data_IF_035022176112
#
_entry.id   IF_035022176112
#
_cell.length_a   1.000
_cell.length_b   1.000
_cell.length_c   1.000
_cell.angle_alpha   90.00
_cell.angle_beta   90.00
_cell.angle_gamma   90.00
#
_symmetry.space_group_name_H-M   'P 1'
#
loop_
_entity.id
_entity.type
_entity.pdbx_description
1 polymer ?
#
# COMPACT_ATOMS: atom_id res chain seq x y z
N UNK A 1 24.71 -58.15 4.64
CA UNK A 1 26.08 -57.54 3.50
C UNK A 1 25.10 -57.73 2.22
N UNK A 2 25.16 -56.38 1.64
CA UNK A 2 24.81 -56.12 0.36
C UNK A 2 25.62 -54.57 0.06
N UNK A 3 26.83 -54.19 -0.20
CA UNK A 3 27.08 -52.83 -1.15
C UNK A 3 26.56 -52.14 -1.91
N UNK A 4 26.04 -51.01 -1.40
CA UNK A 4 25.30 -50.39 -2.86
C UNK A 4 26.58 -49.45 -3.04
N UNK A 5 27.03 -48.77 -3.82
CA UNK A 5 28.04 -48.18 -4.39
C UNK A 5 27.98 -46.17 -4.19
N UNK A 6 28.53 -45.46 -3.84
CA UNK A 6 28.84 -43.81 -4.55
C UNK A 6 28.36 -44.04 -5.73
N UNK A 7 27.40 -43.16 -5.66
CA UNK A 7 27.52 -42.31 -7.11
C UNK A 7 27.32 -40.25 -6.61
N UNK A 8 28.91 -39.83 -6.70
CA UNK A 8 28.78 -38.63 -6.32
C UNK A 8 28.01 -37.79 -8.12
N UNK A 9 26.50 -37.58 -7.69
CA UNK A 9 26.01 -37.04 -8.83
C UNK A 9 26.61 -34.85 -8.50
N UNK A 10 26.87 -34.07 -8.63
CA UNK A 10 26.87 -33.00 -8.33
C UNK A 10 25.52 -31.84 -9.74
N UNK A 11 24.50 -32.22 -9.21
CA UNK A 11 23.51 -31.02 -9.42
C UNK A 11 23.78 -29.75 -9.07
N UNK A 12 24.89 -28.57 -9.18
CA UNK A 12 24.61 -27.47 -8.74
C UNK A 12 23.89 -27.25 -10.18
N UNK A 13 23.07 -26.68 -10.15
CA UNK A 13 22.15 -25.66 -10.66
C UNK A 13 20.55 -25.41 -10.27
N UNK A 14 20.54 -25.21 -8.88
CA UNK A 14 19.26 -24.61 -8.85
C UNK A 14 18.69 -23.19 -9.08
N UNK A 15 18.34 -23.55 -9.83
CA UNK A 15 17.49 -22.43 -10.60
C UNK A 15 16.67 -21.56 -9.74
N UNK A 16 17.41 -20.28 -9.27
CA UNK A 16 17.00 -19.42 -8.09
C UNK A 16 15.67 -18.72 -8.32
N UNK A 17 15.59 -18.78 -9.38
CA UNK A 17 13.92 -17.89 -10.15
C UNK A 17 12.56 -18.59 -9.87
N UNK A 18 12.58 -20.08 -9.24
CA UNK A 18 11.36 -20.73 -8.87
C UNK A 18 11.19 -21.19 -7.73
N UNK A 19 11.82 -20.59 -6.81
CA UNK A 19 11.52 -20.96 -5.40
C UNK A 19 10.93 -19.48 -4.66
N UNK A 20 11.44 -18.49 -5.42
CA UNK A 20 10.54 -17.29 -4.73
C UNK A 20 9.72 -17.30 -5.37
N UNK A 21 8.90 -17.19 -6.78
CA UNK A 21 7.56 -17.06 -6.97
C UNK A 21 6.79 -18.03 -6.49
N UNK A 22 6.88 -18.50 -5.24
CA UNK A 22 6.11 -19.76 -4.39
C UNK A 22 6.07 -19.11 -3.20
N UNK A 23 6.76 -17.90 -2.60
CA UNK A 23 6.74 -17.69 -1.41
C UNK A 23 5.76 -15.91 -1.35
N UNK A 24 4.95 -15.99 -0.18
CA UNK A 24 4.32 -15.08 -0.03
C UNK A 24 5.41 -13.55 0.51
N UNK A 25 6.14 -13.74 0.43
CA UNK A 25 7.69 -12.96 0.78
C UNK A 25 7.69 -12.43 -0.64
N UNK A 26 7.60 -10.65 -0.26
CA UNK A 26 8.27 -10.73 -2.01
C UNK A 26 9.39 -9.49 -1.71
N UNK A 27 10.15 -10.23 -2.24
CA UNK A 27 11.74 -9.38 -2.78
C UNK A 27 12.14 -10.10 -4.20
N UNK A 28 13.08 -8.68 -4.36
CA UNK A 28 13.53 -9.01 -6.20
C UNK A 28 15.05 -9.35 -6.06
N UNK A 29 15.43 -10.33 -6.84
CA UNK A 29 17.25 -10.53 -6.87
C UNK A 29 17.80 -9.14 -6.93
N UNK A 30 17.15 -8.57 -8.17
CA UNK A 30 18.32 -7.42 -8.46
C UNK A 30 17.56 -5.81 -7.54
N UNK A 31 18.36 -5.04 -7.99
CA UNK A 31 18.29 -3.82 -7.38
C UNK A 31 19.39 -3.05 -7.92
N UNK A 32 18.67 -1.76 -8.55
CA UNK A 32 19.23 -0.26 -8.99
C UNK A 32 18.86 0.73 -8.78
N UNK A 33 19.85 2.23 -9.22
CA UNK A 33 19.63 3.28 -9.11
C UNK A 33 18.75 3.96 -9.26
N UNK A 34 17.83 4.53 -8.82
CA UNK A 34 17.12 5.56 -9.36
C UNK A 34 17.82 6.94 -9.54
N UNK A 35 16.55 8.07 -10.42
CA UNK A 35 17.41 9.19 -10.54
C UNK A 35 17.57 10.11 -9.37
N UNK A 36 16.49 9.57 -8.08
CA UNK A 36 17.11 10.32 -6.89
C UNK A 36 18.17 9.69 -6.41
N UNK A 37 19.01 9.32 -7.15
CA UNK A 37 20.26 8.37 -6.10
C UNK A 37 19.37 6.97 -4.61
N UNK A 38 18.17 6.54 -5.48
CA UNK A 38 17.55 5.75 -3.89
C UNK A 38 18.46 4.26 -4.67
N UNK A 39 18.61 3.34 -3.92
CA UNK A 39 19.28 2.09 -4.09
C UNK A 39 17.53 1.04 -3.84
N UNK A 40 16.94 0.55 -5.02
CA UNK A 40 15.60 -0.10 -4.61
C UNK A 40 15.77 -1.39 -5.32
N UNK A 41 14.83 -2.63 -4.83
CA UNK A 41 14.34 -3.46 -6.24
C UNK A 41 14.02 -2.89 -7.96
N UNK A 42 14.64 -3.74 -8.57
CA UNK A 42 14.14 -3.15 -9.86
C UNK A 42 13.01 -3.38 -10.33
N UNK A 43 12.07 -4.11 -9.97
CA UNK A 43 10.46 -4.54 -9.97
C UNK A 43 10.13 -2.96 -9.31
N UNK A 44 10.18 -2.69 -8.20
CA UNK A 44 9.62 -1.41 -7.27
C UNK A 44 9.94 -0.18 -8.31
N UNK A 45 11.34 -0.21 -8.88
CA UNK A 45 11.83 0.86 -9.65
C UNK A 45 11.13 0.89 -11.24
N UNK A 46 11.18 -0.08 -11.44
CA UNK A 46 9.83 -0.39 -13.06
C UNK A 46 8.55 -0.05 -12.42
N UNK A 47 7.89 -0.66 -11.81
CA UNK A 47 6.75 0.16 -11.04
C UNK A 47 6.89 1.88 -10.81
N UNK A 48 7.82 2.17 -10.38
CA UNK A 48 7.92 3.94 -10.23
C UNK A 48 7.72 4.50 -11.33
N UNK A 49 8.40 4.30 -12.44
CA UNK A 49 8.68 4.74 -13.86
C UNK A 49 7.62 4.91 -14.20
N UNK A 50 6.30 4.41 -13.66
CA UNK A 50 5.28 4.77 -14.11
C UNK A 50 4.35 5.91 -13.68
N UNK A 51 4.48 5.91 -12.30
CA UNK A 51 4.22 7.30 -11.70
C UNK A 51 4.86 8.67 -12.44
N UNK A 52 3.93 9.54 -13.10
CA UNK A 52 4.60 9.97 -14.02
C UNK A 52 3.86 11.77 -14.00
N UNK A 53 3.75 12.46 -13.49
CA UNK A 53 3.15 13.79 -13.79
C UNK A 53 2.81 13.79 -15.12
N UNK A 54 1.61 13.40 -15.11
CA UNK A 54 0.23 13.38 -16.82
C UNK A 54 -0.44 13.76 -16.79
N UNK A 55 -0.69 14.76 -18.02
CA UNK A 55 -2.74 14.94 -17.86
C UNK A 55 -3.05 14.18 -19.52
N UNK A 56 -3.81 13.35 -19.33
CA UNK A 56 -4.71 12.45 -20.13
C UNK A 56 -6.31 13.03 -20.75
N UNK A 57 -6.51 13.52 -22.04
CA UNK A 57 -7.75 13.60 -22.27
C UNK A 57 -7.78 12.13 -23.13
N UNK A 58 -8.72 11.92 -21.85
CA UNK A 58 -9.00 9.58 -22.01
C UNK A 58 -10.05 10.00 -22.99
N UNK A 59 -11.03 11.39 -22.86
CA UNK A 59 -12.05 11.32 -24.06
C UNK A 59 -12.43 13.20 -24.06
N UNK A 60 -12.98 13.26 -25.37
CA UNK A 60 -12.86 14.63 -25.05
C UNK A 60 -14.06 15.72 -24.43
N UNK A 61 -13.28 16.29 -23.32
CA UNK A 61 -13.62 16.64 -22.18
C UNK A 61 -13.63 15.70 -20.86
N UNK A 62 -13.15 14.80 -20.72
CA UNK A 62 -12.70 14.55 -19.82
C UNK A 62 -11.30 13.62 -19.52
N UNK A 63 -10.79 14.20 -18.56
CA UNK A 63 -9.31 14.72 -18.07
C UNK A 63 -8.87 13.61 -17.02
N UNK A 64 -7.81 13.63 -16.88
CA UNK A 64 -7.14 12.87 -15.39
C UNK A 64 -5.64 13.20 -15.88
N UNK A 65 -5.53 13.59 -14.42
CA UNK A 65 -4.45 14.57 -13.89
C UNK A 65 -3.77 13.17 -13.22
N UNK A 66 -2.19 12.73 -13.40
CA UNK A 66 -1.75 11.73 -12.73
C UNK A 66 -0.53 12.31 -11.90
N UNK A 67 0.25 11.50 -11.51
CA UNK A 67 1.75 11.15 -10.96
C UNK A 67 2.27 12.43 -9.86
N UNK A 68 0.86 13.20 -8.93
CA UNK A 68 1.10 14.39 -8.58
C UNK A 68 1.64 13.94 -7.39
N UNK A 69 0.96 12.59 -6.83
CA UNK A 69 1.17 12.05 -5.27
C UNK A 69 0.72 10.31 -5.57
N UNK A 70 -0.65 10.14 -4.92
CA UNK A 70 -1.29 8.64 -4.56
C UNK A 70 -2.00 8.90 -5.40
N UNK A 71 -2.78 9.70 -5.21
CA UNK A 71 -4.18 9.62 -6.00
C UNK A 71 -4.12 10.09 -7.25
N UNK A 72 -5.29 10.78 -8.18
CA UNK A 72 -5.41 11.27 -9.60
C UNK A 72 -6.29 11.79 -9.20
N UNK A 73 -6.13 13.59 -9.92
CA UNK A 73 -7.26 14.19 -9.89
C UNK A 73 -8.02 14.06 -11.15
N UNK A 74 -9.45 13.55 -11.60
CA UNK A 74 -10.15 13.62 -12.62
C UNK A 74 -11.05 14.71 -12.81
N UNK A 75 -11.14 15.29 -14.20
CA UNK A 75 -12.04 15.90 -14.39
C UNK A 75 -13.03 16.57 -15.49
N UNK A 76 -14.27 16.26 -15.38
CA UNK A 76 -14.95 15.94 -16.21
C UNK A 76 -15.79 17.57 -16.61
N UNK A 77 -15.37 18.15 -17.92
CA UNK A 77 -16.33 19.10 -18.58
C UNK A 77 -17.82 18.97 -18.93
N UNK A 78 -18.81 19.54 -17.99
CA UNK A 78 -20.37 19.48 -18.18
C UNK A 78 -20.21 20.38 -19.20
N UNK A 79 -22.09 21.01 -18.80
CA UNK A 79 -22.75 21.89 -19.85
C UNK A 79 -21.99 23.29 -20.20
N UNK A 80 -21.98 23.89 -18.67
CA UNK A 80 -21.43 25.26 -17.90
C UNK A 80 -20.20 25.50 -17.29
N UNK A 81 -19.44 23.79 -17.26
CA UNK A 81 -18.35 24.54 -15.64
C UNK A 81 -17.52 22.83 -15.68
N UNK A 82 -17.12 22.62 -14.27
CA UNK A 82 -16.17 21.62 -14.00
C UNK A 82 -17.53 20.50 -13.43
N UNK A 83 -17.27 19.17 -13.78
CA UNK A 83 -17.22 18.10 -12.37
C UNK A 83 -16.06 17.59 -12.11
N UNK A 84 -15.22 18.01 -10.81
CA UNK A 84 -14.00 17.59 -10.11
C UNK A 84 -14.33 16.46 -9.61
N UNK A 85 -13.56 14.88 -9.52
CA UNK A 85 -13.51 13.78 -8.82
C UNK A 85 -12.65 13.96 -8.00
N UNK A 86 -12.47 13.86 -6.74
CA UNK A 86 -11.73 14.09 -5.81
C UNK A 86 -10.64 15.55 -5.99
N UNK A 87 -10.87 16.91 -5.19
CA UNK A 87 -9.98 17.67 -4.87
C UNK A 87 -8.96 17.59 -4.78
N UNK A 88 -8.23 16.67 -4.38
CA UNK A 88 -6.69 16.73 -4.30
C UNK A 88 -6.32 16.73 -2.60
N UNK A 89 -5.50 15.82 -2.05
CA UNK A 89 -4.79 15.63 -0.71
C UNK A 89 -4.63 17.03 -0.53
N UNK A 90 -4.39 17.90 -0.80
CA UNK A 90 -3.90 19.66 -0.24
C UNK A 90 -4.16 20.48 -0.99
N UNK A 91 -3.95 21.80 -1.07
CA UNK A 91 -4.21 22.85 -2.21
C UNK A 91 -3.20 23.02 -2.57
N UNK A 92 -1.69 23.02 -2.10
CA UNK A 92 -0.39 23.09 -3.17
C UNK A 92 -1.06 21.87 -4.19
N UNK A 93 -1.07 21.01 -3.81
CA UNK A 93 -1.60 19.59 -4.85
C UNK A 93 -2.57 20.17 -5.65
N UNK A 94 -3.51 20.37 -5.59
CA UNK A 94 -5.31 20.92 -5.82
C UNK A 94 -4.32 21.96 -7.04
N UNK A 95 -3.55 23.40 -6.85
CA UNK A 95 -3.01 24.34 -7.34
C UNK A 95 -2.33 23.66 -8.41
N UNK A 96 -1.54 22.91 -8.40
CA UNK A 96 -0.39 21.72 -8.93
C UNK A 96 -1.54 21.16 -10.41
N UNK A 97 -2.32 20.60 -9.98
CA UNK A 97 -3.46 19.77 -10.73
C UNK A 97 -3.91 21.01 -11.63
N UNK A 98 -4.21 21.91 -11.58
CA UNK A 98 -5.30 23.33 -12.43
C UNK A 98 -4.39 23.52 -13.03
N UNK A 99 -2.81 23.52 -12.59
CA UNK A 99 -1.70 24.66 -13.24
C UNK A 99 -1.16 23.35 -14.72
N UNK A 100 -1.69 22.04 -14.82
CA UNK A 100 -1.33 20.88 -15.82
C UNK A 100 -2.23 20.93 -16.42
N UNK A 101 -3.38 21.26 -16.27
CA UNK A 101 -4.49 21.29 -17.29
C UNK A 101 -4.54 22.49 -17.93
N UNK A 102 -5.38 22.52 -19.36
CA UNK A 102 -4.87 23.51 -20.65
C UNK A 102 -5.96 24.69 -19.38
N UNK A 103 -5.92 25.85 -19.83
CA UNK A 103 -6.22 26.73 -19.29
C UNK A 103 -7.33 27.28 -19.44
N UNK A 104 -8.43 26.99 -21.04
CA UNK A 104 -9.41 27.07 -21.06
C UNK A 104 -10.23 26.25 -20.54
N UNK A 105 -10.05 25.06 -20.05
CA UNK A 105 -10.66 23.79 -18.77
C UNK A 105 -10.21 24.43 -17.42
N UNK A 106 -9.13 24.30 -17.20
CA UNK A 106 -9.09 24.66 -15.45
C UNK A 106 -9.59 26.47 -14.66
N UNK A 107 -9.92 27.01 -16.28
CA UNK A 107 -10.32 28.54 -15.58
C UNK A 107 -12.08 28.03 -15.49
N UNK A 108 -12.43 27.15 -16.00
CA UNK A 108 -13.71 27.26 -15.82
C UNK A 108 -14.41 27.08 -14.09
N UNK A 109 -15.56 27.19 -13.78
CA UNK A 109 -16.13 27.36 -12.65
C UNK A 109 -16.81 25.66 -12.58
N UNK A 110 -16.29 25.10 -11.16
CA UNK A 110 -16.58 24.30 -10.53
C UNK A 110 -17.95 24.07 -10.45
N UNK A 111 -18.81 22.99 -11.09
CA UNK A 111 -20.37 23.13 -10.26
C UNK A 111 -20.50 21.87 -9.45
N UNK A 112 -19.43 20.77 -9.76
CA UNK A 112 -19.51 19.61 -8.11
C UNK A 112 -18.26 19.11 -8.41
N UNK A 113 -17.92 18.47 -6.57
CA UNK A 113 -17.39 17.60 -6.68
C UNK A 113 -17.83 15.80 -6.58
N UNK A 114 -17.50 14.90 -6.70
CA UNK A 114 -17.75 13.91 -6.11
C UNK A 114 -16.49 13.46 -5.80
N UNK A 115 -16.39 12.93 -4.31
CA UNK A 115 -15.56 12.24 -3.28
C UNK A 115 -15.60 10.86 -3.23
N UNK A 116 -14.75 9.95 -4.07
CA UNK A 116 -14.57 8.90 -4.15
C UNK A 116 -14.75 7.99 -2.67
N UNK A 117 -14.01 9.04 -2.24
CA UNK A 117 -13.43 8.96 -0.18
C UNK A 117 -13.10 9.66 0.03
N UNK A 118 -12.51 9.89 1.45
CA UNK A 118 -11.86 10.71 2.20
C UNK A 118 -10.20 11.26 1.91
N UNK A 119 -9.87 10.41 1.48
CA UNK A 119 -8.39 10.56 1.25
C UNK A 119 -8.17 11.72 0.65
N UNK A 120 -8.80 11.98 -0.47
CA UNK A 120 -7.83 12.81 -2.10
C UNK A 120 -8.94 14.74 -1.81
N UNK A 121 -9.38 14.81 -1.05
CA UNK A 121 -10.59 15.89 -1.00
C UNK A 121 -10.24 17.39 -0.20
N UNK A 122 -9.12 17.64 0.51
CA UNK A 122 -9.06 18.59 1.12
C UNK A 122 -8.45 19.60 -0.04
N UNK A 123 -8.10 19.33 -0.98
CA UNK A 123 -7.78 20.44 -2.07
C UNK A 123 -8.74 21.23 -2.50
N UNK A 124 -10.29 20.76 -2.33
CA UNK A 124 -11.22 20.80 -3.11
C UNK A 124 -11.58 22.61 -3.03
N UNK A 125 -11.95 23.45 -2.11
CA UNK A 125 -11.88 24.51 -1.90
C UNK A 125 -10.72 25.75 -3.06
N UNK A 126 -10.14 24.62 -3.12
CA UNK A 126 -8.70 25.45 -3.86
C UNK A 126 -9.40 26.02 -5.36
N UNK A 127 -10.22 25.16 -5.67
CA UNK A 127 -10.37 25.05 -7.44
C UNK A 127 -11.69 26.56 -7.64
N UNK A 128 -12.44 26.62 -8.48
CA UNK A 128 -12.76 27.73 -8.83
C UNK A 128 -14.36 27.36 -8.88
N UNK A 129 -14.66 27.58 -7.43
CA UNK A 129 -16.09 27.03 -6.69
C UNK A 129 -16.94 27.92 -6.56
N UNK A 130 -18.29 27.61 -6.24
CA UNK A 130 -19.27 29.10 -5.61
C UNK A 130 -20.40 28.61 -4.48
N UNK A 131 -21.02 28.61 -3.80
CA UNK A 131 -21.99 28.44 -2.94
C UNK A 131 -23.07 27.74 -3.49
N UNK A 132 -23.01 27.23 -4.75
CA UNK A 132 -24.12 26.84 -5.71
C UNK A 132 -23.43 25.42 -5.97
N UNK A 133 -21.96 24.97 -5.48
CA UNK A 133 -21.53 24.30 -5.89
C UNK A 133 -21.79 22.74 -5.15
N UNK A 134 -22.15 21.61 -5.98
CA UNK A 134 -23.14 20.21 -5.40
C UNK A 134 -21.88 19.77 -4.91
N UNK A 135 -21.67 19.27 -3.65
CA UNK A 135 -20.64 17.90 -3.12
C UNK A 135 -21.19 16.80 -3.30
N UNK A 136 -20.75 15.62 -3.82
CA UNK A 136 -21.83 14.11 -3.54
C UNK A 136 -20.31 13.02 -3.05
N UNK A 137 -20.91 12.89 -1.82
CA UNK A 137 -20.30 11.76 -1.22
C UNK A 137 -21.28 10.79 -0.54
N UNK A 138 -20.55 9.71 -0.03
CA UNK A 138 -21.08 8.34 0.57
C UNK A 138 -21.69 9.11 1.93
N UNK A 139 -22.85 8.17 2.57
CA UNK A 139 -22.92 8.69 3.96
C UNK A 139 -22.38 8.48 5.07
N UNK A 140 -21.53 7.37 5.06
CA UNK A 140 -20.44 7.29 5.81
C UNK A 140 -19.03 8.39 5.68
N UNK A 141 -19.06 9.25 4.73
CA UNK A 141 -18.30 9.94 4.71
C UNK A 141 -17.36 10.61 6.13
N UNK A 142 -18.94 11.61 6.56
CA UNK A 142 -18.28 12.37 7.70
C UNK A 142 -18.13 11.17 8.98
N UNK A 143 -18.72 10.17 9.08
CA UNK A 143 -17.80 9.54 10.05
C UNK A 143 -16.75 8.68 9.86
N UNK A 144 -16.46 8.73 8.62
CA UNK A 144 -14.80 8.00 8.67
C UNK A 144 -14.30 9.04 8.26
N UNK A 145 -14.22 10.17 7.75
CA UNK A 145 -13.48 10.92 8.09
C UNK A 145 -12.94 11.54 9.52
N UNK A 146 -14.41 11.57 10.30
CA UNK A 146 -14.40 12.22 11.40
C UNK A 146 -13.56 11.50 12.41
N UNK A 147 -13.83 9.91 11.94
CA UNK A 147 -12.65 8.48 12.94
C UNK A 147 -11.26 8.86 12.21
N UNK A 148 -11.06 9.23 11.37
CA UNK A 148 -9.81 8.71 11.02
C UNK A 148 -8.77 9.75 11.39
N UNK A 149 -9.23 11.07 11.31
CA UNK A 149 -9.07 12.34 11.85
C UNK A 149 -8.54 12.95 13.57
N UNK A 150 -9.67 11.67 14.48
CA UNK A 150 -9.94 11.99 15.32
C UNK A 150 -8.13 12.16 16.36
N UNK A 151 -8.01 13.12 16.43
CA UNK A 151 -6.81 13.25 17.51
C UNK A 151 -7.08 13.13 18.91
N UNK A 152 -8.21 12.83 19.34
CA UNK A 152 -8.42 12.58 20.80
C UNK A 152 -8.50 11.21 21.13
N UNK A 153 -8.60 10.36 19.91
CA UNK A 153 -7.89 8.98 20.11
C UNK A 153 -6.73 8.69 20.58
N UNK A 154 -6.93 8.20 21.58
CA UNK A 154 -5.55 7.23 22.33
C UNK A 154 -4.80 6.79 21.11
N UNK A 155 -5.20 6.32 20.55
CA UNK A 155 -4.45 5.60 19.62
C UNK A 155 -3.68 6.43 18.19
N UNK A 156 -4.02 7.46 18.44
CA UNK A 156 -3.86 8.58 17.32
C UNK A 156 -2.22 9.18 17.04
N UNK A 157 -1.71 9.20 17.95
CA UNK A 157 -0.19 9.35 18.16
C UNK A 157 0.62 8.07 17.66
N UNK A 158 0.58 6.90 17.85
CA UNK A 158 0.64 5.98 17.35
C UNK A 158 0.40 5.34 15.89
N UNK A 159 -0.94 5.66 15.37
CA UNK A 159 -1.48 5.86 13.99
C UNK A 159 -0.61 6.75 13.17
N UNK A 160 -0.63 7.99 13.17
CA UNK A 160 0.25 9.21 12.42
C UNK A 160 0.98 8.88 12.17
N UNK A 161 1.64 8.53 13.54
CA UNK A 161 3.34 8.29 13.48
C UNK A 161 3.67 6.99 12.24
N UNK A 162 2.96 6.18 12.52
CA UNK A 162 3.28 4.65 11.33
C UNK A 162 2.62 4.86 9.59
N UNK A 163 1.75 5.82 9.73
CA UNK A 163 1.63 6.04 8.52
C UNK A 163 3.02 7.05 7.86
N UNK A 164 3.18 8.20 8.82
CA UNK A 164 4.78 8.43 8.02
C UNK A 164 5.87 7.80 7.69
N UNK A 165 5.84 7.26 9.06
CA UNK A 165 7.04 5.66 8.48
C UNK A 165 6.50 5.12 6.82
N UNK A 166 5.45 4.16 6.54
CA UNK A 166 4.47 3.93 5.86
C UNK A 166 5.20 4.56 4.58
N UNK A 167 4.55 5.82 4.17
CA UNK A 167 4.29 6.42 3.46
C UNK A 167 5.59 7.26 3.05
N UNK A 168 6.81 6.90 3.99
CA UNK A 168 8.39 7.26 3.48
C UNK A 168 8.12 8.92 4.09
N UNK A 169 7.54 9.92 5.04
CA UNK A 169 8.26 11.11 5.14
C UNK A 169 9.47 11.33 5.77
N UNK A 170 9.60 10.36 6.41
CA UNK A 170 11.02 10.28 7.43
C UNK A 170 12.09 10.14 6.73
N UNK A 171 11.97 9.79 5.30
CA UNK A 171 12.86 9.41 4.38
C UNK A 171 13.75 10.72 3.98
N UNK A 172 15.09 10.83 3.09
CA UNK A 172 15.66 11.65 2.62
C UNK A 172 14.98 11.94 1.69
N UNK A 173 15.04 13.12 0.59
CA UNK A 173 14.57 13.23 -0.67
C UNK A 173 15.46 13.21 -1.97
N UNK A 174 16.73 12.37 -1.51
CA UNK A 174 17.58 11.63 -2.97
C UNK A 174 18.95 11.25 -1.80
N UNK A 175 19.42 10.15 -2.46
CA UNK A 175 20.07 9.60 -1.60
C UNK A 175 20.08 7.70 -1.74
N UNK A 176 20.96 6.50 -1.76
CA UNK A 176 20.23 5.47 -1.58
C UNK A 176 19.13 5.15 -0.67
N UNK A 177 18.99 5.69 0.41
CA UNK A 177 17.58 6.11 1.18
C UNK A 177 16.66 6.70 0.58
N UNK A 178 16.73 7.19 -0.46
CA UNK A 178 15.47 7.86 -1.16
C UNK A 178 14.47 7.41 -1.30
N UNK A 179 12.95 7.58 -0.68
CA UNK A 179 11.96 6.89 -0.94
C UNK A 179 11.83 6.40 -2.06
N UNK A 180 10.67 5.03 -2.73
CA UNK A 180 9.74 5.09 -3.96
C UNK A 180 8.79 6.11 -4.37
N UNK A 181 8.72 6.17 -5.60
CA UNK A 181 7.50 7.26 -6.19
C UNK A 181 6.54 7.01 -5.47
N UNK A 182 5.97 5.37 -5.22
CA UNK A 182 4.62 5.61 -4.16
C UNK A 182 4.60 6.14 -3.20
N UNK A 183 4.44 7.27 -2.59
CA UNK A 183 4.36 7.52 -0.97
C UNK A 183 4.13 9.50 -1.04
N UNK A 184 4.15 10.06 0.49
CA UNK A 184 3.76 11.13 0.65
C UNK A 184 5.07 12.07 0.13
N UNK A 185 6.67 11.76 -0.04
CA UNK A 185 7.64 12.68 0.21
C UNK A 185 7.51 13.92 -1.01
N UNK A 186 7.27 13.73 -1.45
CA UNK A 186 6.71 15.01 -2.57
C UNK A 186 5.85 15.71 -2.90
N UNK A 187 5.00 15.62 -1.63
CA UNK A 187 3.51 15.84 -1.76
C UNK A 187 3.61 17.14 -0.68
N UNK A 188 3.29 18.52 -0.50
CA UNK A 188 3.21 19.38 -0.15
C UNK A 188 1.69 19.12 0.92
N UNK A 189 2.01 18.62 2.04
CA UNK A 189 1.05 18.70 2.65
C UNK A 189 0.84 19.39 3.82
N UNK A 190 1.39 20.48 3.95
CA UNK A 190 1.73 21.59 4.88
C UNK A 190 0.22 22.81 4.96
N UNK A 191 -0.60 22.46 4.29
CA UNK A 191 -1.98 22.92 4.04
C UNK A 191 -3.44 22.33 3.65
N UNK A 192 -3.82 21.34 4.84
CA UNK A 192 -4.92 20.51 3.84
C UNK A 192 -6.22 21.05 4.37
N UNK A 193 -6.42 22.96 4.41
CA UNK A 193 -7.75 23.54 5.05
C UNK A 193 -8.69 23.39 3.57
N UNK A 194 -8.53 22.81 2.29
CA UNK A 194 -9.36 23.50 1.28
C UNK A 194 -10.25 22.15 1.70
N UNK A 195 -10.82 21.14 2.32
CA UNK A 195 -12.01 20.23 2.41
C UNK A 195 -13.15 21.31 2.63
N UNK A 196 -14.26 20.39 1.94
CA UNK A 196 -15.93 20.89 1.44
C UNK A 196 -16.72 19.80 1.88
N UNK A 197 -17.31 20.32 2.96
CA UNK A 197 -18.64 19.39 2.99
C UNK A 197 -19.68 19.09 2.19
N UNK A 198 -20.12 17.55 2.00
CA UNK A 198 -20.83 16.94 1.41
C UNK A 198 -22.16 17.96 1.12
N UNK A 199 -22.78 18.47 0.24
CA UNK A 199 -24.43 18.88 0.09
C UNK A 199 -25.24 17.92 -0.29
N UNK A 200 -24.87 16.64 -1.00
CA UNK A 200 -25.59 15.35 -1.26
C UNK A 200 -24.98 14.04 -0.95
N UNK A 201 -25.45 13.51 -0.29
CA UNK A 201 -25.12 12.08 0.14
C UNK A 201 -25.69 10.98 -0.38
N UNK A 202 -25.13 9.99 -1.17
CA UNK A 202 -25.59 8.70 -1.64
C UNK A 202 -25.06 7.35 -0.68
N UNK A 203 -25.92 6.81 -1.03
CA UNK A 203 -25.94 5.09 0.17
C UNK A 203 -25.19 3.70 -1.11
N UNK A 204 -25.44 2.44 -0.07
CA UNK A 204 -24.76 1.75 -0.90
C UNK A 204 -25.33 1.08 -2.19
N UNK A 205 -26.52 1.27 -2.40
CA UNK A 205 -27.80 1.24 -3.36
C UNK A 205 -27.24 1.61 -4.68
N UNK A 206 -27.91 1.32 -5.72
CA UNK A 206 -27.53 2.18 -7.23
C UNK A 206 -28.33 3.26 -7.27
N UNK A 207 -27.28 4.67 -7.07
CA UNK A 207 -27.90 5.63 -7.19
C UNK A 207 -27.65 6.79 -8.42
N UNK A 208 -28.64 7.32 -9.11
CA UNK A 208 -28.36 8.20 -10.13
C UNK A 208 -28.56 9.44 -10.07
N UNK A 209 -27.79 10.26 -10.73
CA UNK A 209 -27.87 11.35 -10.27
C UNK A 209 -27.15 12.65 -11.87
N UNK A 210 -27.45 14.03 -11.71
CA UNK A 210 -26.80 14.66 -12.69
C UNK A 210 -26.27 15.80 -12.12
N UNK A 211 -24.65 16.04 -12.68
CA UNK A 211 -24.51 17.40 -11.98
C UNK A 211 -24.14 18.19 -13.76
N UNK A 212 -24.32 19.19 -14.14
CA UNK A 212 -24.08 20.12 -15.23
C UNK A 212 -24.14 19.38 -16.59
N UNK A 213 -25.13 18.76 -16.46
CA UNK A 213 -25.58 17.92 -17.67
C UNK A 213 -25.37 16.53 -17.36
N UNK A 214 -24.43 16.27 -17.31
CA UNK A 214 -23.28 14.71 -17.05
C UNK A 214 -24.12 14.02 -16.05
N UNK A 215 -24.56 12.98 -16.31
CA UNK A 215 -25.27 11.74 -15.54
C UNK A 215 -23.92 10.81 -15.25
N UNK A 216 -24.45 10.41 -13.77
CA UNK A 216 -23.70 9.78 -12.93
C UNK A 216 -24.29 8.16 -11.91
N UNK A 217 -23.99 6.79 -12.06
CA UNK A 217 -24.36 6.21 -11.11
C UNK A 217 -23.41 5.82 -10.42
N UNK A 218 -23.86 6.11 -8.99
CA UNK A 218 -23.10 5.28 -7.76
C UNK A 218 -23.47 4.39 -7.07
N UNK A 219 -22.06 3.21 -7.01
CA UNK A 219 -22.66 2.15 -6.04
C UNK A 219 -21.74 2.01 -4.82
N UNK A 220 -22.13 1.74 -3.76
CA UNK A 220 -21.31 1.20 -2.77
C UNK A 220 -19.55 0.39 -3.48
N UNK A 221 -18.60 1.63 -2.93
CA UNK A 221 -16.98 1.31 -3.56
C UNK A 221 -16.53 0.63 -2.29
N UNK A 222 -17.09 0.35 -1.06
CA UNK A 222 -16.36 -0.44 -0.40
C UNK A 222 -15.16 -0.83 -0.22
N UNK A 223 -13.50 -0.45 -0.06
CA UNK A 223 -12.69 -1.03 -0.45
C UNK A 223 -11.61 -0.31 0.78
N UNK A 224 -10.62 0.46 -0.04
CA UNK A 224 -9.69 1.37 1.01
C UNK A 224 -10.76 1.59 2.66
N UNK A 225 -11.93 2.63 2.30
CA UNK A 225 -12.69 2.66 3.76
C UNK A 225 -14.22 2.33 3.35
N UNK A 226 -15.25 2.73 4.17
CA UNK A 226 -16.51 2.50 4.34
C UNK A 226 -17.28 3.70 3.68
N UNK A 227 -16.64 4.70 3.22
CA UNK A 227 -17.31 5.52 2.24
C UNK A 227 -16.78 5.80 1.09
N UNK A 228 -16.50 4.61 0.84
CA UNK A 228 -15.53 4.76 -0.67
C UNK A 228 -16.91 4.06 -1.93
N UNK A 229 -17.42 4.72 -3.05
CA UNK A 229 -18.12 5.20 -4.17
C UNK A 229 -17.01 4.75 -5.00
N UNK A 230 -18.27 3.45 -6.21
CA UNK A 230 -17.52 3.31 -7.40
C UNK A 230 -18.80 4.10 -8.08
N UNK A 231 -18.06 4.90 -9.18
CA UNK A 231 -18.68 5.86 -10.05
C UNK A 231 -18.72 5.43 -11.26
N UNK A 232 -19.90 5.45 -12.55
CA UNK A 232 -19.74 5.34 -13.31
C UNK A 232 -20.97 6.12 -14.16
N UNK A 233 -20.15 6.36 -15.29
CA UNK A 233 -20.95 7.42 -16.05
C UNK A 233 -21.52 7.03 -17.70
N UNK A 234 -22.61 6.63 -17.65
CA UNK A 234 -23.05 5.67 -18.81
C UNK A 234 -23.31 6.03 -20.25
N UNK A 235 -23.04 7.74 -20.46
CA UNK A 235 -23.18 8.48 -21.83
C UNK A 235 -21.61 8.45 -22.60
N UNK A 236 -20.59 8.34 -21.50
CA UNK A 236 -19.05 8.06 -21.35
C UNK A 236 -18.47 6.99 -21.70
N UNK A 237 -19.25 5.85 -20.87
CA UNK A 237 -19.15 4.65 -20.70
C UNK A 237 -17.58 4.57 -19.77
N UNK A 238 -17.73 5.65 -18.47
CA UNK A 238 -16.55 5.90 -17.78
C UNK A 238 -16.75 5.08 -16.48
N UNK A 239 -15.43 4.82 -15.79
CA UNK A 239 -15.37 4.31 -14.22
C UNK A 239 -14.30 4.97 -13.56
N UNK A 240 -14.86 5.23 -12.73
CA UNK A 240 -13.93 5.95 -11.42
C UNK A 240 -14.19 4.89 -10.10
N UNK A 241 -13.14 4.11 -9.70
CA UNK A 241 -13.27 3.58 -8.48
C UNK A 241 -11.59 3.63 -7.84
N UNK A 242 -11.89 3.25 -6.47
CA UNK A 242 -10.94 2.87 -5.57
C UNK A 242 -10.72 1.23 -5.09
N UNK A 243 -11.39 0.64 -6.24
CA UNK A 243 -11.37 -1.10 -5.88
C UNK A 243 -10.18 -2.31 -6.20
N UNK A 244 -9.52 -1.31 -7.15
CA UNK A 244 -8.29 -2.10 -7.19
C UNK A 244 -7.06 -1.39 -7.48
N UNK A 245 -5.93 -1.45 -7.39
CA UNK A 245 -4.39 -0.95 -7.33
C UNK A 245 -3.67 -0.65 -8.62
N UNK A 246 -4.06 -0.13 -9.57
CA UNK A 246 -3.87 0.21 -10.76
C UNK A 246 -2.35 -0.28 -10.87
N UNK A 247 -1.63 -0.19 -10.17
CA UNK A 247 0.15 -0.85 -10.08
C UNK A 247 0.67 -2.04 -9.49
N UNK A 248 -0.72 -2.57 -9.18
CA UNK A 248 0.06 -3.58 -8.45
C UNK A 248 -1.14 -4.42 -7.09
N UNK A 249 -0.57 -5.28 -5.94
CA UNK A 249 -1.77 -5.75 -5.26
C UNK A 249 -2.32 -4.98 -4.60
N UNK A 250 -3.53 -4.86 -4.64
CA UNK A 250 -4.84 -3.89 -3.49
C UNK A 250 -3.77 -4.03 -1.80
N UNK A 251 -4.39 -3.21 -1.12
CA UNK A 251 -4.02 -3.75 0.83
C UNK A 251 -5.24 -3.90 0.75
N UNK A 252 -5.32 -5.34 1.34
CA UNK A 252 -6.00 -5.71 2.49
C UNK A 252 -6.23 -5.20 3.53
N UNK A 253 -4.95 -4.90 4.40
CA UNK A 253 -4.79 -4.61 5.27
C UNK A 253 -3.38 -3.54 5.22
N UNK A 254 -3.54 -2.78 6.23
CA UNK A 254 -2.40 -1.49 6.08
C UNK A 254 -1.38 -1.53 7.05
N UNK A 255 -0.12 -1.43 7.05
CA UNK A 255 0.66 -1.72 8.04
C UNK A 255 0.68 -1.03 9.09
N UNK A 256 0.61 0.13 8.65
CA UNK A 256 0.65 1.71 9.76
C UNK A 256 -1.11 1.56 10.66
N UNK A 257 -1.55 0.29 10.78
CA UNK A 257 -2.62 -0.29 11.60
C UNK A 257 -4.18 0.47 11.38
N UNK A 258 -4.91 -0.14 10.69
CA UNK A 258 -6.63 -0.20 10.49
C UNK A 258 -7.14 -1.17 10.93
N UNK A 259 -8.53 -0.87 10.56
CA UNK A 259 -9.54 -1.80 10.78
C UNK A 259 -9.02 -3.11 9.37
N UNK A 260 -9.51 -4.46 9.67
CA UNK A 260 -9.78 -5.32 8.58
C UNK A 260 -10.74 -4.69 7.38
N UNK A 261 -10.24 -4.86 6.14
CA UNK A 261 -10.75 -4.55 4.81
C UNK A 261 -11.92 -5.62 4.80
N UNK A 262 -12.91 -5.43 4.43
CA UNK A 262 -14.17 -6.48 4.29
C UNK A 262 -14.33 -7.10 2.63
N UNK A 263 -13.61 -8.14 2.68
CA UNK A 263 -12.99 -8.60 1.20
C UNK A 263 -14.57 -9.02 0.82
N UNK A 264 -15.48 -9.69 1.37
CA UNK A 264 -17.08 -9.46 0.67
C UNK A 264 -17.75 -8.31 -0.21
N UNK A 265 -17.45 -6.96 0.67
CA UNK A 265 -18.10 -5.62 0.23
C UNK A 265 -16.86 -5.59 -0.80
N UNK A 266 -15.75 -5.93 -1.14
CA UNK A 266 -14.44 -5.70 -2.26
C UNK A 266 -15.57 -6.34 -3.60
N UNK A 267 -15.47 -7.57 -3.23
CA UNK A 267 -16.39 -8.24 -4.29
C UNK A 267 -17.40 -7.82 -4.95
N UNK A 268 -18.00 -7.23 -3.76
CA UNK A 268 -19.85 -6.71 -4.50
C UNK A 268 -19.30 -5.68 -5.21
N UNK A 269 -18.46 -4.53 -4.69
CA UNK A 269 -18.08 -3.41 -5.49
C UNK A 269 -17.22 -3.76 -6.89
N UNK A 270 -16.82 -5.02 -6.99
CA UNK A 270 -15.57 -5.27 -8.14
C UNK A 270 -16.61 -5.92 -9.28
N UNK A 271 -17.53 -6.77 -8.39
CA UNK A 271 -18.62 -7.45 -9.53
C UNK A 271 -19.60 -5.96 -10.46
N UNK A 272 -20.10 -5.29 -9.47
CA UNK A 272 -20.77 -4.20 -9.90
C UNK A 272 -19.92 -3.49 -11.18
N UNK A 273 -18.53 -2.88 -10.96
CA UNK A 273 -18.03 -2.33 -12.16
C UNK A 273 -18.10 -3.27 -13.43
N UNK A 274 -17.74 -4.64 -13.35
CA UNK A 274 -17.52 -5.79 -14.31
C UNK A 274 -19.28 -5.83 -14.78
N UNK A 275 -20.29 -5.28 -14.25
CA UNK A 275 -21.74 -5.85 -14.90
C UNK A 275 -21.78 -4.53 -15.64
N UNK A 276 -21.31 -3.09 -15.39
CA UNK A 276 -21.12 -2.44 -16.35
C UNK A 276 -20.44 -2.05 -18.20
N UNK A 277 -20.96 -1.57 -18.87
CA UNK A 277 -20.62 -0.99 -19.94
C UNK A 277 -19.54 -0.49 -20.08
N UNK A 278 -18.37 -0.47 -19.62
CA UNK A 278 -16.87 0.30 -19.08
C UNK A 278 -15.89 0.26 -20.41
N UNK A 279 -15.94 1.49 -21.16
CA UNK A 279 -14.99 1.20 -21.99
C UNK A 279 -13.68 2.23 -21.40
N UNK A 280 -13.70 2.90 -20.58
CA UNK A 280 -12.90 3.76 -19.69
C UNK A 280 -12.53 3.63 -18.32
N UNK A 281 -11.44 3.34 -17.88
CA UNK A 281 -11.62 3.88 -16.45
C UNK A 281 -10.52 4.55 -16.28
N UNK A 282 -11.04 5.84 -15.28
CA UNK A 282 -10.05 6.91 -14.85
C UNK A 282 -9.10 6.62 -14.00
N UNK A 283 -10.14 6.05 -12.67
CA UNK A 283 -9.04 5.23 -11.59
C UNK A 283 -8.80 6.35 -10.72
N UNK A 284 -9.04 5.75 -8.79
CA UNK A 284 -8.31 7.03 -8.42
C UNK A 284 -6.88 6.82 -8.60
N UNK A 285 -5.99 5.87 -8.46
CA UNK A 285 -4.58 5.53 -8.66
C UNK A 285 -4.52 5.18 -9.58
N UNK A 286 -2.80 5.89 -10.66
CA UNK A 286 -2.00 5.57 -11.82
C UNK A 286 -2.91 5.97 -13.03
N UNK A 287 -2.32 5.34 -14.34
CA UNK A 287 -2.40 5.88 -15.36
C UNK A 287 -4.09 5.44 -15.64
N UNK A 288 -4.82 6.19 -16.12
CA UNK A 288 -5.84 5.77 -17.05
C UNK A 288 -5.79 4.63 -18.27
N UNK A 289 -7.01 3.91 -18.03
CA UNK A 289 -7.22 2.50 -18.74
C UNK A 289 -8.26 2.14 -20.06
N UNK A 290 -8.45 2.11 -21.12
CA UNK A 290 -9.14 1.57 -22.37
C UNK A 290 -9.06 0.21 -22.63
N UNK A 291 -10.59 -0.13 -22.82
CA UNK A 291 -10.74 -1.20 -23.53
C UNK A 291 -11.05 -2.92 -22.31
N UNK A 292 -9.62 -3.65 -22.43
CA UNK A 292 -9.60 -4.93 -22.13
C UNK A 292 -8.76 -4.87 -20.88
N UNK A 293 -7.70 -4.19 -20.98
CA UNK A 293 -7.14 -3.56 -19.88
C UNK A 293 -7.83 -3.59 -18.35
N UNK A 294 -8.50 -2.82 -18.15
CA UNK A 294 -9.67 -2.45 -17.35
C UNK A 294 -9.94 -3.97 -16.77
N UNK A 295 -10.68 -4.93 -17.38
CA UNK A 295 -11.44 -5.97 -17.12
C UNK A 295 -10.56 -7.04 -16.92
N UNK A 296 -9.14 -7.04 -16.99
CA UNK A 296 -8.11 -7.92 -16.81
C UNK A 296 -7.73 -7.15 -15.73
N UNK A 297 -7.37 -5.93 -14.82
CA UNK A 297 -6.95 -5.68 -13.77
C UNK A 297 -8.53 -5.80 -12.69
N UNK A 298 -9.62 -5.39 -12.99
CA UNK A 298 -10.78 -5.96 -12.21
C UNK A 298 -10.96 -7.20 -11.87
N UNK A 299 -10.41 -8.25 -12.92
CA UNK A 299 -11.18 -9.64 -12.67
C UNK A 299 -9.36 -10.47 -12.18
N UNK A 300 -8.12 -9.98 -12.02
CA UNK A 300 -7.15 -10.16 -11.53
C UNK A 300 -7.98 -10.12 -9.84
N UNK A 301 -8.22 -8.77 -9.60
CA UNK A 301 -8.35 -7.84 -8.22
C UNK A 301 -9.19 -9.18 -7.41
N UNK A 302 -10.72 -9.61 -8.54
CA UNK A 302 -11.54 -10.42 -7.85
C UNK A 302 -10.53 -11.99 -7.37
N UNK A 303 -9.74 -12.45 -8.73
CA UNK A 303 -9.39 -13.64 -8.55
C UNK A 303 -8.38 -13.80 -7.21
N UNK A 304 -7.51 -12.11 -7.11
CA UNK A 304 -6.72 -12.06 -5.59
C UNK A 304 -7.35 -12.28 -4.46
N UNK A 305 -8.79 -11.49 -4.48
CA UNK A 305 -9.56 -11.90 -2.80
C UNK A 305 -9.93 -13.04 -2.92
N UNK A 306 -10.46 -13.97 -3.67
CA UNK A 306 -10.71 -16.02 -3.75
C UNK A 306 -9.40 -16.25 -3.43
N UNK A 307 -8.73 -16.17 -3.45
CA UNK A 307 -7.01 -16.58 -3.57
C UNK A 307 -6.67 -16.08 -1.82
N UNK A 308 -6.71 -15.19 -1.48
CA UNK A 308 -6.58 -14.98 -0.53
C UNK A 308 -7.44 -15.53 1.07
N UNK A 309 -8.46 -15.64 0.69
CA UNK A 309 -9.84 -16.49 1.76
C UNK A 309 -9.28 -17.76 1.58
N UNK A 310 -9.63 -18.02 0.21
CA UNK A 310 -9.26 -19.98 -0.06
C UNK A 310 -7.68 -20.53 0.26
N UNK A 311 -6.90 -19.50 -0.53
CA UNK A 311 -5.41 -20.37 0.23
C UNK A 311 -4.88 -20.49 1.26
N UNK A 312 -5.55 -19.28 2.64
CA UNK A 312 -5.33 -18.64 3.85
C UNK A 312 -5.90 -20.07 4.50
N UNK A 313 -7.33 -20.06 3.76
CA UNK A 313 -8.32 -20.96 4.62
C UNK A 313 -8.11 -22.49 4.96
N UNK A 314 -7.24 -23.14 3.71
CA UNK A 314 -6.62 -24.53 3.61
C UNK A 314 -5.54 -24.13 4.29
N UNK A 315 -4.75 -23.10 4.36
CA UNK A 315 -3.30 -23.19 5.60
C UNK A 315 -4.01 -23.44 7.13
N UNK A 316 -5.18 -22.68 7.27
CA UNK A 316 -5.76 -22.71 8.21
C UNK A 316 -6.22 -24.21 8.77
N UNK A 317 -6.87 -24.47 7.79
CA UNK A 317 -7.54 -26.18 8.23
C UNK A 317 -6.23 -27.31 8.40
N UNK A 318 -5.06 -26.79 7.61
CA UNK A 318 -3.63 -27.43 7.62
C UNK A 318 -3.47 -27.45 9.49
N UNK A 319 -3.23 -26.72 10.45
CA UNK A 319 -3.49 -26.28 11.22
C UNK A 319 -1.94 -25.22 11.57
N UNK A 320 -1.84 -24.66 10.52
CA UNK A 320 -0.57 -23.89 10.09
C UNK A 320 -1.33 -22.53 10.98
N UNK A 321 -0.02 -21.95 12.20
CA UNK A 321 0.07 -20.28 12.50
C UNK A 321 -0.46 -19.57 11.49
N UNK A 322 -0.21 -18.24 12.57
CA UNK A 322 -0.62 -17.03 11.32
C UNK A 322 1.29 -16.83 10.72
N UNK A 323 2.16 -17.39 12.14
CA UNK A 323 3.60 -17.00 11.07
C UNK A 323 4.47 -18.23 10.25
N UNK A 324 3.14 -19.22 10.54
CA UNK A 324 3.88 -20.40 9.43
C UNK A 324 3.46 -19.90 7.90
N UNK A 325 1.82 -19.54 8.28
CA UNK A 325 1.22 -18.53 6.74
C UNK A 325 2.24 -17.82 5.96
N UNK A 326 2.27 -16.78 6.92
CA UNK A 326 3.04 -16.11 6.04
C UNK A 326 4.10 -16.47 5.03
N UNK A 327 4.71 -17.60 5.00
CA UNK A 327 5.77 -18.40 4.32
C UNK A 327 5.03 -19.27 3.72
N UNK A 328 4.30 -20.04 3.91
CA UNK A 328 3.91 -21.31 3.41
C UNK A 328 2.70 -21.39 2.05
N UNK A 329 2.05 -20.23 2.65
CA UNK A 329 0.48 -19.91 1.61
C UNK A 329 1.38 -19.24 0.18
N UNK A 330 0.97 -20.31 -0.55
CA UNK A 330 1.50 -20.33 -2.30
C UNK A 330 0.13 -19.90 -3.24
N UNK A 331 0.44 -19.35 -4.29
CA UNK A 331 -1.03 -18.59 -4.90
C UNK A 331 -0.30 -19.23 -6.16
N UNK A 332 -1.11 -19.79 -7.25
CA UNK A 332 -1.05 -20.27 -8.85
C UNK A 332 -0.25 -19.16 -9.55
N UNK A 333 0.40 -20.15 -10.71
CA UNK A 333 1.68 -19.25 -11.14
C UNK A 333 1.26 -18.11 -11.78
N UNK A 334 -0.26 -18.10 -12.53
CA UNK A 334 -0.78 -17.25 -13.37
C UNK A 334 -0.89 -16.39 -12.65
N UNK A 335 -1.12 -15.97 -11.90
CA UNK A 335 -1.48 -14.68 -10.56
C UNK A 335 -0.15 -14.19 -9.41
N UNK A 336 0.25 -15.04 -9.07
CA UNK A 336 2.05 -14.94 -8.74
C UNK A 336 2.87 -13.98 -9.93
N UNK A 337 2.88 -14.36 -10.58
CA UNK A 337 3.12 -13.45 -12.20
C UNK A 337 2.48 -12.53 -12.68
N UNK A 338 1.32 -11.88 -12.35
CA UNK A 338 0.37 -11.32 -12.99
C UNK A 338 0.57 -9.69 -12.63
N UNK A 339 1.30 -9.52 -13.77
CA UNK A 339 1.57 -7.97 -13.92
C UNK A 339 0.74 -6.89 -13.12
N UNK A 340 -0.75 -7.28 -12.73
CA UNK A 340 -1.51 -6.64 -12.26
C UNK A 340 -1.79 -6.68 -10.14
N UNK A 341 -0.95 -7.79 -10.20
CA UNK A 341 -0.88 -7.90 -8.82
C UNK A 341 0.30 -8.14 -8.14
N UNK A 342 1.44 -7.48 -8.52
CA UNK A 342 2.74 -7.12 -7.99
C UNK A 342 2.56 -6.39 -6.83
N UNK A 343 3.55 -7.17 -5.95
CA UNK A 343 3.31 -6.99 -4.71
C UNK A 343 4.67 -5.52 -4.50
N UNK A 344 3.74 -4.57 -4.74
CA UNK A 344 4.32 -3.16 -4.77
C UNK A 344 4.41 -2.50 -3.73
N UNK A 345 2.79 -2.53 -2.83
CA UNK A 345 2.53 -1.52 -2.12
C UNK A 345 1.74 -2.79 -0.85
N UNK A 346 1.38 -4.00 -1.02
CA UNK A 346 1.16 -4.88 -0.53
C UNK A 346 1.23 -5.66 -0.78
N UNK A 347 1.53 -7.05 0.08
CA UNK A 347 2.28 -7.87 -0.01
C UNK A 347 1.40 -9.20 1.41
N UNK A 348 1.38 -10.14 0.07
CA UNK A 348 0.46 -11.39 0.51
C UNK A 348 0.81 -11.76 1.96
N UNK A 349 2.41 -12.02 2.61
CA UNK A 349 2.66 -12.59 3.56
C UNK A 349 2.54 -11.44 4.85
N UNK A 350 2.19 -10.45 4.65
CA UNK A 350 1.18 -9.64 5.89
C UNK A 350 -0.67 -9.57 5.45
N UNK A 351 -0.93 -9.86 4.35
CA UNK A 351 -2.22 -9.91 4.30
C UNK A 351 -3.16 -11.08 4.77
N UNK A 352 -1.85 -12.42 4.33
CA UNK A 352 -2.65 -14.19 4.63
C UNK A 352 -2.50 -13.72 6.25
N UNK A 353 -1.64 -13.41 6.65
CA UNK A 353 -1.43 -13.09 8.39
C UNK A 353 -2.40 -11.94 8.95
N UNK A 354 -3.05 -11.16 8.33
CA UNK A 354 -4.14 -10.81 8.85
C UNK A 354 -5.58 -11.15 8.73
N UNK A 355 -6.12 -12.07 7.17
CA UNK A 355 -7.25 -12.52 7.22
C UNK A 355 -6.70 -13.40 8.09
N UNK A 356 -5.94 -14.69 8.32
CA UNK A 356 -5.59 -15.59 9.85
C UNK A 356 -6.41 -14.79 11.08
N UNK A 357 -5.95 -13.46 11.31
CA UNK A 357 -6.01 -12.90 12.74
C UNK A 357 -7.70 -12.39 12.58
N UNK A 358 -8.35 -12.12 11.49
CA UNK A 358 -9.57 -11.96 10.76
C UNK A 358 -10.57 -13.12 11.32
N UNK A 359 -10.33 -14.25 10.92
CA UNK A 359 -11.04 -15.63 11.00
C UNK A 359 -11.26 -16.11 12.21
N UNK A 360 -9.55 -15.85 13.11
CA UNK A 360 -9.52 -17.11 13.81
C UNK A 360 -8.61 -16.56 14.93
N UNK A 361 -8.46 -15.14 15.47
CA UNK A 361 -7.71 -14.09 16.14
C UNK A 361 -6.39 -14.40 15.97
N UNK A 362 -5.67 -13.56 17.09
CA UNK A 362 -4.10 -14.17 16.97
C UNK A 362 -3.13 -14.81 17.25
N UNK A 363 -4.23 -16.13 17.98
CA UNK A 363 -3.61 -17.17 18.64
C UNK A 363 -3.35 -18.24 17.74
N UNK A 364 -2.17 -18.55 17.41
CA UNK A 364 -1.64 -19.81 16.37
C UNK A 364 -1.57 -20.99 16.77
N UNK A 365 -1.62 -21.55 17.68
CA UNK A 365 -1.83 -22.85 17.96
C UNK A 365 -0.75 -23.50 19.18
N UNK A 366 0.79 -23.17 19.24
CA UNK A 366 1.32 -23.03 20.27
C UNK A 366 1.24 -22.29 21.29
N UNK A 367 0.96 -22.99 22.89
CA UNK A 367 0.62 -22.56 24.09
C UNK A 367 1.56 -21.40 24.44
N UNK A 368 3.29 -22.02 24.28
CA UNK A 368 4.18 -21.00 24.40
C UNK A 368 3.59 -19.79 23.99
N UNK A 369 3.31 -19.61 23.37
CA UNK A 369 2.42 -18.04 22.57
C UNK A 369 1.55 -17.44 23.45
N UNK A 370 0.95 -18.32 24.42
CA UNK A 370 -0.02 -17.61 25.29
C UNK A 370 0.93 -16.76 26.03
N UNK A 371 2.05 -16.94 26.70
CA UNK A 371 2.51 -16.31 28.14
C UNK A 371 4.00 -16.24 27.43
N UNK A 372 4.53 -15.92 26.26
CA UNK A 372 5.71 -16.05 26.52
C UNK A 372 6.92 -14.90 27.17
N UNK A 373 7.92 -15.72 27.21
CA UNK A 373 8.36 -14.32 28.25
C UNK A 373 8.57 -13.39 27.91
N UNK A 374 8.81 -12.35 28.78
CA UNK A 374 9.35 -11.23 28.03
C UNK A 374 10.63 -10.62 27.34
N UNK A 375 10.39 -9.95 25.86
CA UNK A 375 11.41 -10.09 25.34
C UNK A 375 12.66 -9.96 25.41
N UNK A 376 13.00 -9.09 26.65
CA UNK A 376 14.39 -8.43 26.70
C UNK A 376 15.23 -9.89 27.82
N UNK A 377 13.43 -10.33 28.72
CA UNK A 377 14.26 -11.74 28.92
C UNK A 377 14.58 -12.76 28.32
N UNK A 378 13.90 -13.25 27.74
CA UNK A 378 14.17 -14.50 26.54
C UNK A 378 15.57 -13.78 25.88
N UNK A 379 15.63 -12.57 24.72
CA UNK A 379 17.16 -12.17 24.76
C UNK A 379 18.10 -12.24 25.28
N UNK A 380 18.21 -11.97 26.92
CA UNK A 380 19.36 -12.36 27.30
C UNK A 380 20.06 -13.84 27.47
N UNK A 381 18.64 -14.80 27.52
CA UNK A 381 18.91 -16.03 27.59
C UNK A 381 19.31 -16.87 26.69
N UNK A 382 18.76 -16.27 25.19
CA UNK A 382 18.86 -16.57 24.45
C UNK A 382 20.64 -16.39 23.52
N UNK A 383 20.99 -14.78 23.98
CA UNK A 383 22.57 -14.39 23.72
C UNK A 383 23.45 -15.51 24.52
N UNK A 384 22.88 -15.64 25.79
CA UNK A 384 23.95 -16.76 27.00
C UNK A 384 23.87 -17.66 25.87
N UNK A 385 22.75 -18.27 25.05
CA UNK A 385 23.36 -19.59 24.83
C UNK A 385 24.14 -19.94 23.32
N UNK A 386 23.69 -18.74 22.66
CA UNK A 386 24.39 -18.26 21.58
C UNK A 386 26.12 -18.21 22.27
N UNK A 387 26.67 -18.24 23.17
CA UNK A 387 27.62 -17.82 23.40
C UNK A 387 28.13 -15.97 23.68
N UNK A 388 27.24 -15.83 24.16
CA UNK A 388 27.49 -14.30 24.37
C UNK A 388 27.24 -13.34 23.88
N UNK A 389 27.50 -11.80 23.99
CA UNK A 389 26.78 -10.63 23.14
C UNK A 389 27.99 -10.47 21.95
N UNK A 390 29.33 -10.62 22.34
CA UNK A 390 29.92 -10.29 21.44
C UNK A 390 29.93 -11.55 19.62
N UNK A 391 29.67 -12.86 20.16
CA UNK A 391 29.49 -13.98 19.92
C UNK A 391 28.37 -13.90 18.68
N UNK A 392 27.10 -13.12 19.17
CA UNK A 392 25.79 -12.96 18.33
C UNK A 392 26.27 -12.21 17.34
N UNK A 393 26.78 -10.84 17.45
CA UNK A 393 26.97 -9.99 16.97
C UNK A 393 28.20 -10.10 15.89
N UNK A 394 29.04 -11.02 16.03
CA UNK A 394 30.02 -11.78 15.21
C UNK A 394 28.95 -12.62 14.38
N UNK A 395 28.14 -12.82 14.44
CA UNK A 395 27.59 -14.27 13.89
C UNK A 395 26.38 -13.41 12.96
N UNK A 396 25.80 -11.82 13.50
CA UNK A 396 25.08 -11.23 12.78
C UNK A 396 25.94 -10.43 11.72
N UNK A 397 27.02 -10.52 11.84
CA UNK A 397 27.83 -9.65 10.51
C UNK A 397 28.16 -10.48 9.95
N UNK A 398 28.60 -11.51 10.17
CA UNK A 398 28.99 -12.89 9.51
C UNK A 398 27.34 -13.27 8.45
N UNK A 399 26.39 -12.98 9.05
CA UNK A 399 25.39 -13.76 8.17
C UNK A 399 24.68 -12.25 7.14
N UNK A 400 24.89 -11.15 7.89
CA UNK A 400 25.58 -9.79 6.82
C UNK A 400 26.12 -10.19 5.55
N UNK A 401 27.56 -10.77 5.85
CA UNK A 401 28.30 -11.17 4.61
C UNK A 401 27.54 -11.77 3.73
N UNK A 402 27.37 -12.62 4.41
CA UNK A 402 26.69 -13.56 3.38
C UNK A 402 25.27 -13.51 2.64
N UNK A 403 24.89 -12.23 2.88
CA UNK A 403 23.17 -12.28 2.48
C UNK A 403 21.98 -12.67 3.38
N UNK A 404 22.03 -12.96 4.27
CA UNK A 404 21.17 -13.47 5.32
C UNK A 404 20.55 -12.27 6.15
N UNK A 405 20.44 -11.22 5.42
CA UNK A 405 20.21 -9.89 5.81
C UNK A 405 19.09 -9.98 7.45
N UNK A 406 17.81 -10.99 6.69
CA UNK A 406 16.66 -11.28 7.92
C UNK A 406 17.43 -11.91 9.35
N UNK A 407 18.17 -12.87 8.71
CA UNK A 407 18.71 -13.37 10.21
C UNK A 407 19.92 -12.67 10.93
N UNK A 408 20.77 -11.46 10.55
CA UNK A 408 21.49 -10.76 10.88
C UNK A 408 20.70 -9.61 11.45
N UNK A 409 19.76 -9.08 10.99
CA UNK A 409 19.03 -8.47 11.81
C UNK A 409 18.05 -8.95 12.94
N UNK A 410 17.70 -10.28 13.07
CA UNK A 410 17.35 -10.61 14.33
C UNK A 410 18.61 -11.18 14.98
N UNK A 411 19.41 -11.88 14.68
CA UNK A 411 20.46 -11.65 15.70
C UNK A 411 20.76 -10.47 16.39
N UNK A 412 21.07 -9.20 15.96
CA UNK A 412 21.34 -8.09 16.49
C UNK A 412 20.11 -7.68 17.21
N UNK A 413 18.88 -8.37 16.72
CA UNK A 413 17.94 -7.69 17.78
C UNK A 413 17.92 -8.37 18.71
N UNK A 414 18.41 -9.53 18.72
CA UNK A 414 18.88 -10.24 20.18
C UNK A 414 19.53 -9.80 21.37
N UNK A 415 20.71 -9.04 20.50
CA UNK A 415 21.96 -8.33 21.09
C UNK A 415 21.47 -7.22 21.67
N UNK A 416 20.37 -6.17 20.88
CA UNK A 416 20.56 -4.57 21.62
C UNK A 416 18.95 -5.24 22.85
N UNK A 417 18.31 -5.92 22.49
CA UNK A 417 17.51 -6.23 23.61
C UNK A 417 18.21 -7.03 25.06
N UNK A 418 19.33 -7.28 25.02
CA UNK A 418 20.50 -8.01 25.70
C UNK A 418 21.37 -6.91 26.49
N UNK A 419 21.07 -5.10 25.36
CA UNK A 419 21.66 -4.43 26.00
C UNK A 419 23.01 -3.92 25.40
N UNK A 420 23.15 -4.42 24.51
CA UNK A 420 24.39 -3.81 23.53
C UNK A 420 23.96 -2.49 22.33
N UNK A 421 24.37 -1.47 22.58
CA UNK A 421 24.62 -0.48 21.23
C UNK A 421 25.18 -0.64 20.29
N UNK A 422 26.52 -1.21 20.57
CA UNK A 422 27.04 -1.94 19.18
C UNK A 422 26.34 -2.78 18.37
N UNK A 423 25.42 -3.32 18.58
CA UNK A 423 24.55 -4.06 17.60
C UNK A 423 23.57 -3.27 16.60
N UNK A 424 23.06 -1.94 17.00
CA UNK A 424 22.16 -1.41 16.29
C UNK A 424 22.76 -1.08 14.92
N UNK A 425 23.99 -0.56 14.97
CA UNK A 425 24.80 -0.80 13.38
C UNK A 425 24.26 -1.67 12.56
N UNK A 426 25.03 -2.87 13.08
CA UNK A 426 24.82 -4.55 12.76
C UNK A 426 23.35 -4.41 11.85
N UNK A 427 22.17 -4.28 13.02
CA UNK A 427 21.09 -4.23 12.11
C UNK A 427 20.41 -3.00 11.22
N UNK A 428 20.47 -1.76 11.51
CA UNK A 428 20.33 -0.79 10.66
C UNK A 428 20.92 -1.24 9.41
N UNK A 429 22.59 -1.92 9.32
CA UNK A 429 22.73 -2.17 8.29
C UNK A 429 22.03 -3.35 6.94
N UNK A 430 21.44 -4.59 7.47
CA UNK A 430 20.97 -5.37 8.04
C UNK A 430 19.50 -4.93 7.14
N UNK A 431 18.96 -4.14 7.95
CA UNK A 431 17.63 -3.65 7.43
C UNK A 431 17.46 -2.92 6.06
N UNK A 432 18.79 -1.60 5.72
CA UNK A 432 18.80 -0.97 4.73
C UNK A 432 19.56 -1.92 3.44
N UNK A 433 19.75 -3.25 3.65
CA UNK A 433 20.23 -4.15 2.73
C UNK A 433 18.78 -4.67 2.68
N UNK A 434 17.79 -5.19 3.50
CA UNK A 434 16.40 -5.72 2.96
C UNK A 434 15.75 -4.33 2.15
N UNK A 435 15.65 -3.47 2.32
CA UNK A 435 14.95 -2.46 1.64
C UNK A 435 15.15 -2.27 0.58
N UNK A 436 16.51 -2.61 0.20
CA UNK A 436 17.66 -2.39 -1.50
C UNK A 436 16.95 -3.59 -2.24
N UNK A 437 16.15 -4.44 -1.88
CA UNK A 437 15.55 -5.59 -2.46
C UNK A 437 13.90 -5.88 -2.29
N UNK A 438 13.85 -4.66 -1.65
CA UNK A 438 11.79 -5.15 -0.79
C UNK A 438 11.19 -4.78 -2.02
N UNK A 439 10.28 -5.22 -3.05
CA UNK A 439 9.52 -4.84 -3.69
C UNK A 439 8.60 -4.43 -3.43
N UNK A 440 8.27 -4.35 -2.44
CA UNK A 440 7.00 -3.14 -1.86
C UNK A 440 7.55 -1.80 -0.92
N UNK A 441 7.24 -0.60 -1.60
CA UNK A 441 7.43 0.69 -1.39
C UNK A 441 7.31 0.96 0.23
N UNK A 442 5.80 0.44 1.08
CA UNK A 442 5.46 0.10 2.33
C UNK A 442 6.72 -0.54 3.54
N UNK A 443 7.12 -1.42 3.05
CA UNK A 443 7.93 -2.32 3.59
C UNK A 443 9.35 -1.84 3.51
N UNK A 444 9.65 -1.71 2.20
CA UNK A 444 11.09 -0.75 2.14
C UNK A 444 10.94 0.35 2.91
N UNK A 445 9.92 1.16 3.20
CA UNK A 445 9.95 2.68 3.99
C UNK A 445 10.42 2.28 5.07
N UNK A 446 9.35 1.51 5.71
CA UNK A 446 9.62 0.74 7.25
C UNK A 446 11.19 0.56 7.92
N UNK A 447 11.69 -0.41 6.98
CA UNK A 447 13.26 -0.90 7.08
C UNK A 447 14.64 0.33 6.85
N UNK A 448 13.70 1.12 6.00
CA UNK A 448 14.84 2.57 6.09
C UNK A 448 14.60 3.60 7.08
N UNK A 449 13.52 3.81 7.70
CA UNK A 449 13.58 4.78 8.61
C UNK A 449 13.68 4.26 9.92
N UNK A 450 13.71 2.79 10.23
CA UNK A 450 13.82 2.46 11.63
C UNK A 450 15.28 2.05 11.29
N UNK A 451 16.06 1.16 10.38
CA UNK A 451 17.68 1.64 10.04
C UNK A 451 18.39 3.57 10.38
N UNK A 452 17.48 4.21 10.00
CA UNK A 452 17.79 6.05 10.28
C UNK A 452 17.70 6.01 11.84
N UNK A 453 16.55 5.50 12.21
CA UNK A 453 16.78 5.62 13.68
C UNK A 453 17.73 4.48 15.00
N UNK A 454 17.91 3.34 14.39
CA UNK A 454 19.10 2.98 14.67
C UNK A 454 20.33 3.75 14.22
N UNK A 455 20.53 4.71 13.79
CA UNK A 455 21.58 5.57 13.92
C UNK A 455 21.59 6.39 14.38
N UNK A 456 20.58 7.04 14.58
CA UNK A 456 20.44 8.01 15.48
C UNK A 456 19.93 9.50 14.09
N UNK A 457 20.08 9.09 13.51
CA UNK A 457 19.43 10.66 12.42
C UNK A 457 18.05 10.70 12.42
N UNK A 458 17.35 9.46 12.97
CA UNK A 458 16.14 10.42 13.63
C UNK A 458 15.54 9.79 14.45
N UNK A 459 14.91 10.99 15.22
CA UNK A 459 14.18 10.54 16.56
C UNK A 459 12.76 10.08 16.53
N UNK A 460 12.52 8.53 16.92
CA UNK A 460 10.66 8.91 17.14
C UNK A 460 10.59 7.88 18.48
N UNK A 461 9.23 8.40 19.29
CA UNK A 461 8.89 7.80 20.50
C UNK A 461 9.56 6.03 20.26
N UNK A 462 10.06 5.80 21.65
CA UNK A 462 10.89 4.30 21.65
C UNK A 462 9.65 3.24 21.35
N UNK A 463 8.53 3.18 21.72
CA UNK A 463 7.58 2.26 21.25
C UNK A 463 7.66 1.40 19.86
N UNK A 464 8.48 2.29 19.05
CA UNK A 464 7.58 2.43 17.42
C UNK A 464 9.35 1.68 17.07
N UNK A 465 10.43 1.74 17.47
CA UNK A 465 11.55 1.44 17.07
C UNK A 465 12.31 0.11 17.35
N UNK A 466 11.41 -0.56 18.16
CA UNK A 466 12.01 -1.52 18.67
C UNK A 466 13.48 -1.21 19.13
N UNK A 467 13.69 -0.66 19.94
CA UNK A 467 14.91 -0.52 21.22
C UNK A 467 13.70 -0.60 21.83
N UNK A 468 14.22 -1.35 23.22
CA UNK A 468 13.58 -1.63 24.43
C UNK A 468 14.73 -1.96 25.50
#
# INVERSE_FOLDING_TARGET
MYKLTCVAALVAAVTSASVFASTSLSVDAQNVVSPTGAILAESLNNKDQQYTEAVYEVLPGVWSVTGLGMDNINVIEGETGLIVIDGGISRAYAQKAMSMLPEKVSSKPVKGFIYTHWHYIFGAGEWNVSDDTVVVAHENHQSELTTSTDASSPTAPARVLRTQIQLGTFLPKEGQDSPSVTGLVNVDMSDISGYMAPTKLVGDDETEFEIDGVKFVTHAGHSDTLDGLSIYMPDQKVSIDNTYWAHGLFNFSTLRGDRWREVELMTQATQWLLDQDVEHSLKVHGKPVSGEIFKEQLTAQMKSIELLVSETEKAIGKGMSPDEIQYNVTFPEELANSPHLEQNYGEWSFHTRRYYNQAMHWFGNDSVDLHPLERNDEARRMVKAMGGVDQVISQAKEAHQEGEYQWSAQLATYAIRAGSDEAKQVKADALRSKAQYATASNTRNWYLTHALVLEGKLELPIVLTGEY
#
